data_IF_827407469750
#
_entry.id   IF_827407469750
#
_cell.length_a   1.000
_cell.length_b   1.000
_cell.length_c   1.000
_cell.angle_alpha   90.00
_cell.angle_beta   90.00
_cell.angle_gamma   90.00
#
_symmetry.space_group_name_H-M   'P 1'
#
loop_
_entity.id
_entity.type
_entity.pdbx_description
1 polymer ?
#
# COMPACT_ATOMS: atom_id res chain seq x y z
N UNK A 1 29.54 -22.57 17.69
CA UNK A 1 28.31 -22.96 16.94
C UNK A 1 26.71 -22.53 17.46
N UNK A 2 26.12 -21.99 16.48
CA UNK A 2 25.28 -21.08 16.59
C UNK A 2 24.42 -20.28 15.58
N UNK A 3 24.56 -21.14 14.26
CA UNK A 3 23.72 -20.62 13.16
C UNK A 3 22.52 -21.25 13.11
N UNK A 4 21.52 -20.46 14.03
CA UNK A 4 20.16 -20.74 14.30
C UNK A 4 19.11 -20.22 14.40
N UNK A 5 18.35 -20.69 13.54
CA UNK A 5 16.89 -19.28 13.61
C UNK A 5 16.74 -17.88 12.52
N UNK A 6 17.88 -17.82 11.80
CA UNK A 6 17.65 -16.55 11.06
C UNK A 6 17.16 -16.87 9.65
N UNK A 7 16.99 -17.67 8.97
CA UNK A 7 17.24 -18.19 7.74
C UNK A 7 15.83 -17.84 7.24
N UNK A 8 14.95 -17.78 7.85
CA UNK A 8 13.33 -17.48 7.61
C UNK A 8 12.61 -16.37 8.80
N UNK A 9 12.84 -15.07 9.06
CA UNK A 9 11.86 -14.79 9.34
C UNK A 9 10.55 -14.95 9.82
N UNK A 10 10.20 -15.08 11.39
CA UNK A 10 8.74 -15.05 11.51
C UNK A 10 7.21 -13.91 11.15
N UNK A 11 8.23 -12.95 11.08
CA UNK A 11 7.59 -11.26 10.40
C UNK A 11 8.35 -11.13 9.34
N UNK A 12 7.48 -10.05 8.39
CA UNK A 12 8.69 -9.24 7.50
C UNK A 12 7.49 -8.38 6.90
N UNK A 13 8.39 -7.39 6.62
CA UNK A 13 7.55 -5.90 5.79
C UNK A 13 7.63 -6.09 4.43
N UNK A 14 6.34 -6.50 3.77
CA UNK A 14 6.58 -7.19 2.25
C UNK A 14 6.11 -6.17 1.55
N UNK A 15 7.11 -5.61 0.60
CA UNK A 15 6.38 -4.47 -0.88
C UNK A 15 6.15 -5.16 -1.61
N UNK A 16 4.95 -4.45 -2.60
CA UNK A 16 4.39 -5.05 -3.48
C UNK A 16 5.32 -5.41 -4.59
N UNK A 17 4.57 -6.38 -5.44
CA UNK A 17 5.51 -6.73 -6.69
C UNK A 17 5.19 -5.44 -7.38
N UNK A 18 6.31 -5.14 -8.27
CA UNK A 18 6.04 -4.21 -9.49
C UNK A 18 6.12 -4.55 -10.67
N UNK A 19 5.26 -4.31 -11.67
CA UNK A 19 5.59 -4.63 -13.11
C UNK A 19 5.16 -3.31 -14.27
N UNK A 20 5.70 -3.17 -14.84
CA UNK A 20 4.80 -2.63 -16.32
C UNK A 20 3.92 -2.92 -17.00
N UNK A 21 2.99 -2.81 -17.03
CA UNK A 21 1.97 -3.50 -18.42
C UNK A 21 1.37 -2.18 -18.94
N UNK A 22 0.34 -2.31 -19.99
CA UNK A 22 -0.74 -1.42 -20.33
C UNK A 22 -1.70 -1.01 -19.77
N UNK A 23 -2.31 0.07 -19.44
CA UNK A 23 -3.77 0.58 -19.11
C UNK A 23 -4.93 -0.46 -19.17
N UNK A 24 -5.20 -0.76 -20.74
CA UNK A 24 -5.53 -2.15 -20.98
C UNK A 24 -5.47 -3.20 -20.19
N UNK A 25 -4.59 -3.78 -20.08
CA UNK A 25 -4.21 -5.44 -19.51
C UNK A 25 -4.70 -4.91 -17.44
N UNK A 26 -4.49 -3.73 -17.05
CA UNK A 26 -4.45 -2.95 -15.90
C UNK A 26 -6.28 -3.16 -15.45
N UNK A 27 -6.87 -2.44 -16.46
CA UNK A 27 -8.12 -2.16 -16.05
C UNK A 27 -8.86 -3.81 -16.43
N UNK A 28 -8.37 -4.65 -17.57
CA UNK A 28 -8.79 -6.06 -17.57
C UNK A 28 -8.85 -6.72 -16.47
N UNK A 29 -7.17 -6.42 -15.47
CA UNK A 29 -7.00 -7.04 -14.55
C UNK A 29 -8.05 -6.73 -12.96
N UNK A 30 -8.46 -5.35 -12.84
CA UNK A 30 -9.25 -4.61 -11.84
C UNK A 30 -10.56 -5.30 -12.25
N UNK A 31 -11.27 -5.38 -13.26
CA UNK A 31 -12.64 -6.06 -13.62
C UNK A 31 -12.90 -7.46 -13.78
N UNK A 32 -11.42 -7.68 -13.70
CA UNK A 32 -12.03 -9.35 -13.77
C UNK A 32 -12.53 -10.10 -12.39
N UNK A 33 -13.11 -10.24 -12.01
CA UNK A 33 -14.17 -11.10 -10.82
C UNK A 33 -12.70 -11.93 -10.06
N UNK A 34 -12.28 -11.95 -9.09
CA UNK A 34 -11.42 -12.87 -8.43
C UNK A 34 -12.72 -13.59 -7.60
N UNK A 35 -11.87 -15.06 -7.57
CA UNK A 35 -13.05 -15.82 -7.03
C UNK A 35 -12.72 -16.11 -5.22
N UNK A 36 -12.74 -14.81 -4.70
CA UNK A 36 -12.20 -15.05 -3.48
C UNK A 36 -13.66 -14.45 -2.83
N UNK A 37 -14.08 -16.06 -2.83
CA UNK A 37 -15.20 -16.49 -2.08
C UNK A 37 -15.17 -16.63 -0.64
N UNK A 38 -14.30 -16.86 -0.26
CA UNK A 38 -13.69 -17.47 1.16
C UNK A 38 -12.86 -16.47 1.95
N UNK A 39 -13.08 -15.60 2.43
CA UNK A 39 -12.55 -14.70 3.44
C UNK A 39 -11.72 -15.70 4.69
N UNK A 40 -11.33 -16.81 4.71
CA UNK A 40 -10.78 -17.29 5.40
C UNK A 40 -9.86 -18.02 4.82
N UNK A 41 -10.13 -18.00 3.24
CA UNK A 41 -9.05 -18.31 2.50
C UNK A 41 -7.53 -18.11 2.95
N UNK A 42 -6.21 -18.93 3.19
CA UNK A 42 -4.84 -18.60 3.58
C UNK A 42 -4.29 -17.23 2.06
N UNK A 43 -3.68 -16.59 3.03
CA UNK A 43 -3.39 -15.24 2.21
C UNK A 43 -2.51 -15.45 0.66
N UNK A 44 -1.91 -16.59 0.55
CA UNK A 44 -1.31 -17.05 -0.87
C UNK A 44 -2.55 -17.90 -1.34
N UNK A 45 -3.54 -18.09 -1.61
CA UNK A 45 -4.27 -18.44 -2.51
C UNK A 45 -5.65 -17.20 -3.04
N UNK A 46 -5.22 -16.06 -2.06
CA UNK A 46 -6.08 -15.06 -2.83
C UNK A 46 -5.55 -14.18 -3.90
N UNK A 47 -5.98 -13.68 -4.73
CA UNK A 47 -6.16 -13.44 -6.18
C UNK A 47 -5.34 -11.87 -5.99
N UNK A 48 -4.63 -11.45 -6.83
CA UNK A 48 -3.95 -10.65 -6.86
C UNK A 48 -4.64 -9.57 -7.18
N UNK A 49 -3.94 -7.73 -6.06
CA UNK A 49 -5.11 -6.70 -6.57
C UNK A 49 -4.06 -5.77 -6.75
N UNK A 50 -4.45 -5.24 -7.88
CA UNK A 50 -4.05 -4.46 -9.06
C UNK A 50 -4.08 -3.23 -8.46
N UNK A 51 -3.20 -2.19 -8.40
CA UNK A 51 -2.99 -1.30 -7.81
C UNK A 51 -2.19 0.14 -8.17
N UNK A 52 -3.05 1.09 -9.61
CA UNK A 52 -1.68 1.69 -9.69
C UNK A 52 -1.54 2.66 -8.65
N UNK A 53 -0.29 3.00 -7.89
CA UNK A 53 0.05 4.28 -6.74
C UNK A 53 1.23 4.50 -6.89
N UNK A 54 2.29 4.63 -7.79
CA UNK A 54 3.82 4.78 -7.69
C UNK A 54 3.60 6.52 -7.15
N UNK A 55 4.71 6.81 -6.50
CA UNK A 55 4.34 8.21 -6.00
C UNK A 55 5.42 9.31 -6.88
N UNK A 56 5.78 9.20 -7.55
CA UNK A 56 6.81 10.31 -8.14
C UNK A 56 6.39 10.63 -9.11
N UNK A 57 5.40 11.57 -9.26
CA UNK A 57 4.84 12.64 -10.59
C UNK A 57 4.17 11.45 -12.03
N UNK A 58 3.62 10.24 -10.90
CA UNK A 58 2.82 9.59 -11.70
C UNK A 58 1.69 10.01 -12.83
N UNK A 59 1.21 10.98 -12.59
CA UNK A 59 0.37 11.43 -13.42
C UNK A 59 1.13 12.25 -14.81
N UNK A 60 2.03 12.73 -14.34
CA UNK A 60 2.80 13.68 -15.39
C UNK A 60 3.76 12.56 -16.16
N UNK A 61 4.37 11.64 -15.45
CA UNK A 61 5.60 11.04 -15.93
C UNK A 61 4.65 9.72 -16.56
N UNK A 62 3.78 9.37 -16.86
CA UNK A 62 3.34 7.85 -16.98
C UNK A 62 1.59 7.96 -17.52
N UNK A 63 1.19 9.16 -17.58
CA UNK A 63 -0.30 9.12 -18.10
C UNK A 63 -0.28 10.45 -18.89
N UNK A 64 0.15 11.19 -19.37
CA UNK A 64 0.59 12.84 -19.99
C UNK A 64 -0.80 13.09 -20.85
N UNK A 65 -1.47 11.90 -21.28
CA UNK A 65 -2.87 12.32 -22.06
C UNK A 65 -4.08 12.75 -21.27
N UNK A 66 -4.31 12.33 -19.96
CA UNK A 66 -5.00 12.78 -18.40
C UNK A 66 -4.60 14.04 -18.11
N UNK A 67 -3.67 14.25 -18.46
CA UNK A 67 -3.29 15.59 -17.70
C UNK A 67 -4.39 17.18 -17.86
N UNK A 68 -4.74 17.11 -19.05
CA UNK A 68 -5.86 18.11 -19.45
C UNK A 68 -7.43 17.69 -18.83
N UNK A 69 -7.72 16.33 -18.58
CA UNK A 69 -8.54 15.96 -17.75
C UNK A 69 -8.48 16.26 -16.48
N UNK A 70 -7.17 16.28 -16.08
CA UNK A 70 -6.83 15.99 -14.43
C UNK A 70 -6.55 18.34 -13.77
N UNK A 71 -5.75 18.23 -12.74
CA UNK A 71 -4.95 19.17 -12.70
C UNK A 71 -3.52 18.95 -12.71
N UNK A 72 -2.44 19.23 -13.11
CA UNK A 72 -0.92 19.45 -12.96
C UNK A 72 -0.70 20.56 -11.48
N UNK A 73 -1.66 21.13 -11.06
CA UNK A 73 -1.46 22.13 -10.02
C UNK A 73 -3.11 22.50 -9.82
N UNK A 74 -3.08 22.70 -8.07
CA UNK A 74 -4.25 23.25 -7.75
C UNK A 74 -4.09 24.85 -6.68
N UNK A 75 -4.56 25.76 -7.95
CA UNK A 75 -3.89 26.94 -7.47
C UNK A 75 -4.18 27.62 -6.04
N UNK A 76 -5.31 27.34 -5.91
CA UNK A 76 -5.48 27.96 -4.21
C UNK A 76 -4.38 27.29 -3.16
N UNK A 77 -4.23 26.02 -3.26
CA UNK A 77 -2.91 25.03 -2.57
C UNK A 77 -1.95 25.56 -2.78
N UNK A 78 -1.33 26.28 -3.82
CA UNK A 78 -0.22 26.75 -4.18
C UNK A 78 -0.33 27.91 -3.32
N UNK A 79 -0.69 28.69 -3.64
CA UNK A 79 -0.95 30.09 -3.17
C UNK A 79 -0.87 30.22 -1.69
N UNK A 80 -1.48 29.05 -1.19
CA UNK A 80 -2.01 28.92 0.46
C UNK A 80 -0.49 28.62 1.21
N UNK A 81 0.21 27.90 0.46
CA UNK A 81 1.31 26.95 0.76
C UNK A 81 2.71 27.78 0.05
N UNK A 82 2.54 28.75 -0.43
CA UNK A 82 4.02 29.27 -1.02
C UNK A 82 4.33 28.70 -2.18
N UNK A 83 4.39 27.72 -2.61
CA UNK A 83 4.79 26.62 -3.68
C UNK A 83 4.16 26.11 -4.73
N UNK A 84 5.02 25.61 -6.00
CA UNK A 84 3.53 24.26 -6.91
C UNK A 84 3.83 22.91 -6.02
N UNK A 85 3.71 21.93 -6.79
CA UNK A 85 3.78 20.63 -6.34
C UNK A 85 4.62 20.17 -6.63
N UNK A 86 5.34 19.29 -5.30
CA UNK A 86 6.65 18.44 -5.80
C UNK A 86 6.42 17.44 -6.40
N UNK A 87 5.12 16.49 -6.55
CA UNK A 87 4.90 15.89 -7.63
C UNK A 87 2.86 16.12 -7.78
N UNK A 88 2.45 15.08 -8.55
CA UNK A 88 1.46 15.48 -8.94
C UNK A 88 0.93 13.90 -9.62
N UNK A 89 0.23 12.78 -8.62
CA UNK A 89 0.31 11.26 -8.82
C UNK A 89 -1.00 10.55 -9.21
N UNK A 90 -1.18 9.61 -10.23
CA UNK A 90 -2.84 9.12 -10.20
C UNK A 90 -3.14 7.70 -9.34
N UNK A 91 -3.58 7.55 -8.86
CA UNK A 91 -3.78 6.56 -8.19
C UNK A 91 -5.60 5.61 -8.59
N UNK A 92 -5.43 4.20 -9.17
CA UNK A 92 -6.27 3.56 -9.82
C UNK A 92 -6.29 2.45 -9.25
N UNK A 93 -7.50 1.78 -7.63
CA UNK A 93 -7.29 0.64 -7.55
C UNK A 93 -9.06 0.16 -7.41
N UNK A 94 -9.28 -0.89 -6.45
CA UNK A 94 -10.91 -0.97 -6.29
C UNK A 94 -10.98 -1.16 -4.20
N UNK A 95 -11.95 -1.60 -4.18
CA UNK A 95 -11.88 -1.70 -2.34
C UNK A 95 -10.84 -2.48 -1.54
N UNK A 96 -10.09 -3.53 -2.37
CA UNK A 96 -9.07 -4.53 -1.81
C UNK A 96 -7.66 -3.81 -1.52
N UNK A 97 -7.65 -2.70 -2.39
CA UNK A 97 -6.17 -1.92 -2.57
C UNK A 97 -6.42 -0.67 -1.05
N UNK A 98 -5.37 -1.69 -0.38
CA UNK A 98 -5.83 -1.02 1.38
C UNK A 98 -3.93 -0.71 0.96
N UNK A 99 -3.93 1.24 2.16
CA UNK A 99 -2.77 1.57 2.46
C UNK A 99 -2.49 1.12 3.95
N UNK A 100 -1.41 0.64 4.49
CA UNK A 100 -1.13 0.56 5.90
C UNK A 100 -0.96 1.87 6.54
N UNK A 101 -0.88 2.57 7.72
CA UNK A 101 -1.22 3.46 8.39
C UNK A 101 0.46 3.70 8.24
N UNK A 102 0.65 5.18 7.73
CA UNK A 102 1.92 5.97 7.39
C UNK A 102 2.09 7.27 7.50
N UNK A 103 2.78 7.91 7.70
CA UNK A 103 3.10 9.16 7.59
C UNK A 103 3.88 10.09 6.63
N UNK A 104 3.61 10.74 6.02
CA UNK A 104 4.48 11.64 5.12
C UNK A 104 4.78 12.48 5.17
N UNK A 105 6.03 13.42 4.68
CA UNK A 105 6.80 14.50 4.96
C UNK A 105 6.05 15.76 4.13
N UNK A 106 5.03 15.93 3.35
CA UNK A 106 4.37 16.32 2.37
C UNK A 106 3.01 16.92 2.77
N UNK A 107 2.34 18.29 2.40
CA UNK A 107 1.08 18.68 2.36
C UNK A 107 0.22 17.95 1.33
N UNK A 108 -0.63 16.78 1.54
CA UNK A 108 -0.98 15.80 0.37
C UNK A 108 -2.40 17.07 0.24
N UNK A 109 -2.72 17.24 -1.13
CA UNK A 109 -4.14 17.51 -1.52
C UNK A 109 -4.75 16.34 -2.36
N UNK A 110 -5.73 15.93 -1.96
CA UNK A 110 -6.01 14.18 -2.22
C UNK A 110 -7.48 14.65 -2.93
N UNK A 111 -7.40 14.38 -4.15
CA UNK A 111 -8.99 14.58 -5.51
C UNK A 111 -9.19 13.03 -5.61
N UNK A 112 -10.79 13.24 -5.04
CA UNK A 112 -11.42 11.31 -5.60
C UNK A 112 -12.22 12.18 -7.30
N UNK A 113 -11.82 11.73 -8.47
CA UNK A 113 -12.66 11.74 -9.42
C UNK A 113 -13.61 10.65 -9.47
N UNK A 114 -13.38 9.28 -9.38
CA UNK A 114 -14.63 8.55 -9.06
C UNK A 114 -14.55 8.01 -7.84
N UNK A 115 -15.57 7.51 -7.45
CA UNK A 115 -15.65 6.42 -6.09
C UNK A 115 -15.41 7.36 -5.14
N UNK A 116 -14.86 6.69 -4.04
CA UNK A 116 -14.85 7.01 -2.57
C UNK A 116 -13.62 5.91 -2.48
N UNK A 117 -12.74 6.95 -1.65
CA UNK A 117 -11.10 7.06 -0.46
C UNK A 117 -12.23 7.39 0.39
N UNK A 118 -11.35 6.49 1.65
CA UNK A 118 -11.81 6.46 3.23
C UNK A 118 -10.28 6.64 3.48
N UNK A 119 -10.14 7.58 4.33
CA UNK A 119 -9.12 7.67 5.36
C UNK A 119 -9.34 7.77 6.59
N UNK A 120 -8.33 6.74 7.68
CA UNK A 120 -8.46 6.83 8.71
C UNK A 120 -7.34 7.61 9.42
N UNK A 121 -7.69 8.73 10.04
CA UNK A 121 -6.71 9.83 10.11
C UNK A 121 -5.94 9.81 11.96
N UNK A 122 -4.91 9.66 11.99
CA UNK A 122 -4.56 10.13 13.59
C UNK A 122 -3.96 11.67 13.42
N UNK A 123 -4.17 11.96 14.53
CA UNK A 123 -3.04 13.79 14.77
C UNK A 123 -1.58 13.53 15.25
N UNK A 124 -0.16 14.00 14.74
CA UNK A 124 0.68 13.65 15.01
C UNK A 124 1.30 13.18 16.36
N UNK A 125 0.66 13.84 16.88
CA UNK A 125 0.60 13.45 19.07
C UNK A 125 0.75 12.03 19.33
N UNK A 126 -0.78 11.36 18.38
CA UNK A 126 -1.17 10.11 18.89
C UNK A 126 -0.22 8.60 17.87
N UNK A 127 1.23 9.19 17.20
CA UNK A 127 2.04 8.29 16.52
C UNK A 127 2.42 7.10 17.50
N UNK A 128 2.58 7.19 19.13
CA UNK A 128 2.53 6.55 20.10
C UNK A 128 1.69 5.18 19.88
N UNK A 129 0.51 5.30 19.49
CA UNK A 129 -0.49 4.68 19.00
C UNK A 129 -0.27 3.41 17.72
N UNK A 130 0.16 3.73 16.88
CA UNK A 130 1.26 2.73 15.99
C UNK A 130 1.38 1.93 15.75
N UNK A 131 2.40 1.39 17.41
CA UNK A 131 2.97 0.36 17.81
C UNK A 131 4.27 0.15 16.74
N UNK A 132 5.01 1.14 16.37
CA UNK A 132 5.97 0.42 15.17
C UNK A 132 6.82 -0.41 15.73
N UNK A 133 6.90 -1.51 15.00
CA UNK A 133 7.74 -2.15 14.86
C UNK A 133 9.30 -2.49 13.79
N UNK A 134 9.86 -3.08 13.84
CA UNK A 134 11.33 -3.39 12.69
C UNK A 134 10.88 -4.73 12.37
N UNK A 135 10.98 -5.15 11.27
CA UNK A 135 10.95 -6.10 10.53
C UNK A 135 12.03 -6.52 9.16
N UNK A 136 12.44 -6.95 8.61
CA UNK A 136 13.34 -7.48 7.45
C UNK A 136 12.12 -7.26 6.52
N UNK A 137 12.88 -6.57 5.61
CA UNK A 137 11.94 -6.11 4.41
C UNK A 137 11.93 -7.54 3.49
N UNK A 138 10.99 -7.24 2.59
CA UNK A 138 10.81 -8.35 1.45
C UNK A 138 9.73 -7.73 0.14
N UNK A 139 9.84 -8.49 -0.82
CA UNK A 139 8.74 -8.63 -1.65
C UNK A 139 8.08 -9.63 -2.26
N UNK A 140 7.22 -9.15 -2.93
CA UNK A 140 6.10 -10.41 -3.83
C UNK A 140 7.07 -10.48 -5.03
N UNK A 141 7.18 -11.05 -5.69
CA UNK A 141 7.53 -11.74 -6.76
C UNK A 141 6.89 -13.01 -7.43
N UNK A 142 6.82 -13.03 -9.04
CA UNK A 142 5.46 -13.39 -9.72
C UNK A 142 6.33 -14.79 -9.71
N UNK A 143 5.92 -16.22 -9.51
CA UNK A 143 6.46 -17.46 -10.29
C UNK A 143 5.68 -17.42 -11.26
N UNK A 144 6.72 -17.79 -12.61
CA UNK A 144 6.27 -18.80 -13.66
C UNK A 144 4.57 -19.90 -13.07
N UNK A 145 4.12 -19.64 -13.58
CA UNK A 145 3.03 -20.87 -13.54
C UNK A 145 3.28 -22.53 -13.29
N UNK A 146 3.46 -22.92 -12.01
CA UNK A 146 3.51 -24.51 -12.10
C UNK A 146 1.89 -24.73 -12.53
N UNK A 147 1.75 -26.14 -12.87
CA UNK A 147 0.61 -26.95 -13.39
C UNK A 147 -0.36 -26.84 -12.41
N UNK A 148 -0.08 -26.32 -10.91
CA UNK A 148 -1.28 -26.54 -10.49
C UNK A 148 -1.26 -24.69 -10.05
N UNK A 149 -2.33 -24.63 -10.27
CA UNK A 149 -2.78 -22.82 -9.91
C UNK A 149 -2.88 -22.16 -8.81
N UNK A 150 -2.35 -22.38 -7.92
CA UNK A 150 -2.03 -21.95 -6.67
C UNK A 150 -1.37 -21.08 -5.96
N UNK A 151 -0.27 -20.75 -6.41
CA UNK A 151 0.49 -19.51 -6.18
C UNK A 151 1.18 -18.86 -7.07
N UNK A 152 0.21 -17.61 -7.12
CA UNK A 152 0.95 -16.98 -8.32
C UNK A 152 2.56 -16.09 -7.88
N UNK A 153 2.48 -15.65 -6.42
CA UNK A 153 3.72 -15.05 -5.95
C UNK A 153 4.16 -15.48 -4.56
N UNK A 154 5.10 -15.31 -4.66
CA UNK A 154 6.26 -15.78 -3.60
C UNK A 154 7.11 -14.27 -3.07
N UNK A 155 7.36 -14.86 -1.87
CA UNK A 155 8.07 -13.83 -0.41
C UNK A 155 9.68 -13.65 -1.03
N UNK A 156 10.40 -12.63 -1.32
CA UNK A 156 11.50 -12.66 -1.57
C UNK A 156 12.02 -11.81 -0.21
N UNK A 157 13.09 -12.20 0.32
CA UNK A 157 13.78 -11.14 1.58
C UNK A 157 15.21 -10.47 0.27
N UNK A 158 14.79 -9.58 1.19
CA UNK A 158 15.61 -8.05 0.26
C UNK A 158 17.28 -8.49 0.62
N UNK A 159 17.95 -8.26 -0.15
CA UNK A 159 19.38 -8.53 -0.20
C UNK A 159 20.22 -7.52 -0.76
N UNK A 160 20.92 -6.93 -0.06
CA UNK A 160 21.48 -6.88 1.65
C UNK A 160 20.10 -6.88 2.27
N UNK A 161 20.39 -7.36 3.37
CA UNK A 161 19.13 -7.17 4.17
C UNK A 161 18.89 -5.69 4.64
N UNK A 162 18.09 -5.24 4.75
CA UNK A 162 17.41 -4.19 5.53
C UNK A 162 15.92 -4.47 6.42
N UNK A 163 16.57 -3.60 7.77
CA UNK A 163 15.42 -3.37 8.66
C UNK A 163 14.18 -2.30 8.39
N UNK A 164 12.97 -2.42 8.36
CA UNK A 164 12.14 -1.77 8.09
C UNK A 164 11.18 -1.38 9.63
N UNK A 165 11.31 -0.41 10.19
CA UNK A 165 10.34 0.32 10.95
C UNK A 165 8.93 0.67 10.10
N UNK A 166 7.59 -0.50 10.37
CA UNK A 166 6.34 -0.18 9.94
C UNK A 166 5.63 0.01 11.35
N UNK A 167 4.35 0.69 11.09
CA UNK A 167 3.33 0.46 11.83
C UNK A 167 2.41 -0.78 11.60
N UNK A 168 2.24 -1.66 12.67
CA UNK A 168 1.46 -2.85 12.62
C UNK A 168 -0.35 -2.62 13.25
N UNK A 169 -0.70 -1.28 13.23
CA UNK A 169 -1.64 -0.79 13.66
C UNK A 169 -2.72 -1.18 12.59
N UNK A 170 -3.75 -1.24 13.09
CA UNK A 170 -5.32 -1.23 12.22
C UNK A 170 -6.11 -0.70 12.39
N UNK A 171 -7.01 -0.26 11.44
CA UNK A 171 -8.30 0.34 11.87
C UNK A 171 -9.01 -0.22 13.24
N UNK A 172 -9.23 -1.79 12.56
CA UNK A 172 -9.61 -2.56 13.82
C UNK A 172 -8.92 -2.43 15.32
N UNK A 173 -7.57 -2.82 15.36
CA UNK A 173 -7.15 -2.76 16.47
C UNK A 173 -6.71 -1.31 17.07
N UNK A 174 -6.61 -0.50 16.78
CA UNK A 174 -6.94 0.81 17.22
C UNK A 174 -8.09 1.25 18.04
N UNK A 175 -9.55 0.60 17.85
CA UNK A 175 -10.53 0.46 18.34
C UNK A 175 -11.04 -0.36 18.75
N UNK A 176 -10.19 -1.67 18.73
CA UNK A 176 -10.10 -2.29 20.08
C UNK A 176 -9.34 -1.70 21.59
N UNK A 177 -8.60 -0.91 21.26
CA UNK A 177 -7.30 -0.50 22.53
C UNK A 177 -8.25 1.02 22.98
N UNK A 178 -9.21 1.57 21.85
CA UNK A 178 -10.07 2.74 22.46
C UNK A 178 -11.44 1.98 23.31
N UNK A 179 -11.46 0.44 23.49
CA UNK A 179 -12.50 0.24 23.85
C UNK A 179 -11.86 -0.35 25.25
N UNK A 180 -10.99 -0.60 25.77
CA UNK A 180 -10.13 -1.40 27.00
C UNK A 180 -10.27 0.06 27.43
N UNK A 181 -10.69 -0.06 28.72
CA UNK A 181 -11.26 1.21 29.72
C UNK A 181 -9.94 1.29 30.60
N UNK A 182 -9.70 2.95 30.66
CA UNK A 182 -7.84 2.87 31.86
C UNK A 182 -8.08 2.63 32.64
N UNK A 183 -8.97 1.64 33.35
CA UNK A 183 -9.29 1.14 34.81
C UNK A 183 -8.70 -0.16 35.22
N UNK A 184 -8.11 -0.55 33.99
CA UNK A 184 -8.20 -2.12 33.79
C UNK A 184 -6.83 -2.56 33.58
N UNK A 185 -5.78 -1.74 33.91
CA UNK A 185 -4.71 -1.53 33.49
C UNK A 185 -3.41 -1.51 34.87
#
# INVERSE_FOLDING_TARGET
SGLGDDENPVEVFVQPEERLMTLREFATTLQTPTADTDAHAHASRRSAVPYVSRQCGSLLEEFPSLVDDCADEIPFASEALGKPPDAVNLWIGDERSQTTFHRDHYENVYCVVRGKKVFHLLPPCDGRVLGFRRAPAARFEQRENGEDGENRFVLALERPRREVAWSSATPGSLRALARTNPRDA
#
